data_IF_726117744972
#
_entry.id   IF_726117744972
#
_cell.length_a   1.000
_cell.length_b   1.000
_cell.length_c   1.000
_cell.angle_alpha   90.00
_cell.angle_beta   90.00
_cell.angle_gamma   90.00
#
_symmetry.space_group_name_H-M   'P 1'
#
loop_
_entity.id
_entity.type
_entity.pdbx_description
1 polymer ?
#
# COMPACT_ATOMS: atom_id res chain seq x y z
N UNK A 1 -25.88 -8.26 24.34
CA UNK A 1 -24.77 -9.23 23.50
C UNK A 1 -23.03 -8.77 24.47
N UNK A 2 -23.25 -9.08 25.47
CA UNK A 2 -21.56 -9.12 26.50
C UNK A 2 -20.59 -9.18 25.79
N UNK A 3 -19.47 -8.96 25.63
CA UNK A 3 -18.07 -8.65 25.94
C UNK A 3 -17.07 -9.14 26.51
N UNK A 4 -17.33 -10.70 26.89
CA UNK A 4 -16.26 -10.51 27.78
C UNK A 4 -14.32 -10.58 27.52
N UNK A 5 -14.16 -10.09 28.24
CA UNK A 5 -12.73 -10.57 28.15
C UNK A 5 -11.81 -12.12 27.85
N UNK A 6 -11.86 -12.58 27.03
CA UNK A 6 -10.98 -13.74 26.45
C UNK A 6 -10.09 -13.25 25.73
N UNK A 7 -8.92 -13.47 26.12
CA UNK A 7 -7.15 -14.18 25.27
C UNK A 7 -6.89 -13.48 23.57
N UNK A 8 -6.19 -12.82 23.40
CA UNK A 8 -5.64 -12.26 21.83
C UNK A 8 -5.24 -13.76 21.12
N UNK A 9 -6.21 -14.28 20.61
CA UNK A 9 -6.65 -15.56 19.94
C UNK A 9 -7.69 -15.33 18.53
N UNK A 10 -7.67 -14.14 18.15
CA UNK A 10 -8.26 -13.76 16.76
C UNK A 10 -8.28 -12.85 16.00
N UNK A 11 -7.02 -12.56 15.50
CA UNK A 11 -7.06 -11.63 14.45
C UNK A 11 -6.36 -12.99 13.59
N UNK A 12 -7.52 -13.16 12.88
CA UNK A 12 -7.55 -13.77 11.38
C UNK A 12 -6.01 -13.74 11.05
N UNK A 13 -4.83 -14.89 10.90
CA UNK A 13 -4.30 -14.66 10.24
C UNK A 13 -4.16 -13.98 8.47
N UNK A 14 -2.77 -12.73 8.56
CA UNK A 14 -3.12 -12.52 7.27
C UNK A 14 -2.88 -13.74 6.17
N UNK A 15 -2.73 -14.79 6.27
CA UNK A 15 -2.04 -15.83 5.42
C UNK A 15 -2.42 -16.04 4.08
N UNK A 16 -1.89 -15.48 2.86
CA UNK A 16 -2.45 -15.53 1.72
C UNK A 16 -2.16 -14.02 1.33
N UNK A 17 -1.28 -12.97 2.12
CA UNK A 17 -1.38 -11.42 1.29
C UNK A 17 0.41 -11.44 1.16
N UNK A 18 0.99 -11.71 0.00
CA UNK A 18 1.99 -11.15 -0.59
C UNK A 18 2.35 -9.60 -0.25
N UNK A 19 3.18 -9.23 0.34
CA UNK A 19 3.71 -7.96 0.59
C UNK A 19 5.22 -7.68 -0.38
N UNK A 20 4.90 -6.95 -1.33
CA UNK A 20 5.86 -6.40 -2.72
C UNK A 20 6.61 -4.96 -1.99
N UNK A 21 7.62 -5.48 -1.09
CA UNK A 21 8.32 -4.15 -0.65
C UNK A 21 9.13 -3.24 -1.54
N UNK A 22 9.17 -2.17 -0.96
CA UNK A 22 9.61 -0.71 -1.96
C UNK A 22 11.05 -1.50 -2.30
N UNK A 23 11.43 -1.87 -1.78
CA UNK A 23 13.08 -2.50 -2.85
C UNK A 23 12.90 -3.42 -3.75
N UNK A 24 11.40 -4.44 -3.98
CA UNK A 24 10.68 -4.97 -4.96
C UNK A 24 10.34 -4.67 -5.90
N UNK A 25 9.68 -3.51 -5.77
CA UNK A 25 8.94 -2.91 -6.77
C UNK A 25 10.14 -1.49 -6.93
N UNK A 26 11.06 -1.29 -6.92
CA UNK A 26 12.12 -0.86 -7.26
C UNK A 26 11.80 0.76 -7.06
N UNK A 27 11.56 0.77 -6.00
CA UNK A 27 10.62 2.46 -5.39
C UNK A 27 12.06 3.33 -5.30
N UNK A 28 11.82 4.48 -5.60
CA UNK A 28 12.26 5.73 -5.81
C UNK A 28 12.59 6.44 -4.21
N UNK A 29 13.90 6.58 -3.89
CA UNK A 29 14.10 7.47 -2.60
C UNK A 29 13.09 8.05 -2.42
N UNK A 30 12.63 8.07 -1.15
CA UNK A 30 11.79 9.70 -0.38
C UNK A 30 12.59 10.55 -0.44
N UNK A 31 11.62 11.73 -0.88
CA UNK A 31 12.19 13.10 -0.45
C UNK A 31 12.38 13.43 0.87
N UNK A 32 11.34 13.61 1.65
CA UNK A 32 10.72 13.32 2.78
C UNK A 32 9.88 12.44 3.74
N UNK A 33 10.11 12.70 4.74
CA UNK A 33 8.96 11.53 5.62
C UNK A 33 8.36 12.03 6.21
N UNK A 34 7.15 11.76 6.98
CA UNK A 34 6.19 12.65 8.19
C UNK A 34 5.79 11.41 8.73
N UNK A 35 6.19 10.93 10.42
CA UNK A 35 5.95 9.69 10.89
C UNK A 35 4.43 9.65 11.19
N UNK A 36 3.79 8.73 11.35
CA UNK A 36 2.47 8.70 11.61
C UNK A 36 1.92 8.08 13.24
N UNK A 37 1.30 8.90 13.89
CA UNK A 37 1.45 8.66 15.25
C UNK A 37 -0.08 7.86 15.68
N UNK A 38 0.81 6.14 16.01
CA UNK A 38 0.11 5.59 16.45
C UNK A 38 -1.08 5.12 17.39
N UNK A 39 -2.17 4.36 17.70
CA UNK A 39 -2.79 3.82 17.03
C UNK A 39 -3.74 4.70 15.79
N UNK A 40 -3.52 4.30 14.47
CA UNK A 40 -4.20 4.86 13.24
C UNK A 40 -5.90 4.03 13.27
N UNK A 41 -6.90 4.75 13.58
CA UNK A 41 -7.88 5.01 13.59
C UNK A 41 -9.18 4.85 12.18
N UNK A 42 -8.51 4.91 11.28
CA UNK A 42 -9.08 5.80 10.24
C UNK A 42 -8.54 5.22 8.85
N UNK A 43 -9.03 4.22 8.25
CA UNK A 43 -8.55 3.86 6.73
C UNK A 43 -9.65 4.08 5.13
N UNK A 44 -8.96 4.76 4.26
CA UNK A 44 -9.24 5.19 3.28
C UNK A 44 -9.12 4.56 2.14
N UNK A 45 -10.22 4.36 1.53
CA UNK A 45 -10.06 3.20 0.53
C UNK A 45 -10.80 4.17 -0.66
N UNK A 46 -9.20 4.19 -1.99
CA UNK A 46 -9.37 5.05 -3.46
C UNK A 46 -8.80 4.01 -4.60
N UNK A 47 -9.59 4.62 -5.90
CA UNK A 47 -8.91 3.98 -6.72
C UNK A 47 -8.03 4.85 -7.45
N UNK A 48 -6.41 4.28 -8.12
CA UNK A 48 -5.56 4.86 -8.36
C UNK A 48 -6.21 5.87 -10.20
N UNK A 49 -7.17 5.60 -10.82
CA UNK A 49 -7.83 5.90 -11.95
C UNK A 49 -6.29 5.63 -13.18
N UNK A 50 -5.65 4.62 -12.68
CA UNK A 50 -4.88 3.85 -13.69
C UNK A 50 -5.49 2.73 -14.37
N UNK A 51 -4.82 2.16 -15.62
CA UNK A 51 -4.54 0.75 -16.44
C UNK A 51 -4.79 -0.22 -15.65
N UNK A 52 -5.45 -1.28 -15.30
CA UNK A 52 -5.49 -1.99 -14.64
C UNK A 52 -4.06 -3.41 -14.89
N UNK A 53 -3.79 -3.93 -13.67
CA UNK A 53 -2.69 -4.84 -14.03
C UNK A 53 -2.96 -6.50 -13.96
N UNK A 54 -2.66 -7.41 -14.40
CA UNK A 54 -2.45 -8.54 -14.13
C UNK A 54 -1.77 -9.42 -13.13
N UNK A 55 -0.50 -9.22 -13.77
CA UNK A 55 0.93 -9.71 -13.28
C UNK A 55 1.79 -8.65 -12.47
N UNK A 56 2.24 -9.50 -11.55
CA UNK A 56 3.66 -8.39 -10.88
C UNK A 56 4.11 -8.14 -11.45
N UNK A 57 4.73 -8.33 -12.64
CA UNK A 57 5.42 -7.61 -13.31
C UNK A 57 4.76 -6.23 -14.00
N UNK A 58 3.60 -6.10 -14.36
CA UNK A 58 2.57 -5.63 -15.08
C UNK A 58 2.11 -4.24 -13.36
N UNK A 59 1.75 -4.88 -12.30
CA UNK A 59 1.69 -4.01 -11.36
C UNK A 59 2.47 -3.54 -10.95
N UNK A 60 3.96 -3.94 -10.79
CA UNK A 60 5.26 -3.50 -10.31
C UNK A 60 5.55 -2.07 -11.20
N UNK A 61 5.24 -2.22 -12.76
CA UNK A 61 5.42 -0.85 -13.54
C UNK A 61 4.48 -0.13 -13.09
N UNK A 62 3.33 -0.54 -12.77
CA UNK A 62 2.09 0.65 -12.64
C UNK A 62 2.08 0.93 -11.37
N UNK A 63 3.15 1.09 -10.25
CA UNK A 63 3.09 1.45 -9.15
C UNK A 63 4.68 2.28 -8.93
N UNK A 64 5.28 1.98 -10.02
CA UNK A 64 6.40 2.91 -10.59
C UNK A 64 5.81 3.98 -11.03
N UNK A 65 4.86 3.78 -12.13
CA UNK A 65 4.72 5.29 -12.58
C UNK A 65 3.25 6.15 -12.04
N UNK A 66 3.30 5.77 -11.28
CA UNK A 66 2.29 6.30 -10.04
C UNK A 66 3.27 7.07 -9.05
N UNK A 67 4.12 6.95 -8.53
CA UNK A 67 5.53 7.14 -7.49
C UNK A 67 5.87 8.10 -8.54
N UNK A 68 6.21 8.27 -9.95
CA UNK A 68 7.04 9.03 -10.89
C UNK A 68 5.52 10.10 -11.18
N UNK A 69 4.39 9.89 -11.33
CA UNK A 69 3.21 11.13 -11.81
C UNK A 69 2.91 11.83 -9.69
N UNK A 70 3.14 10.96 -8.86
CA UNK A 70 3.43 11.64 -7.47
C UNK A 70 4.26 12.73 -7.12
N UNK A 71 5.66 12.35 -7.28
CA UNK A 71 6.46 12.93 -7.49
C UNK A 71 6.82 14.04 -8.50
N UNK A 72 7.34 13.70 -9.33
CA UNK A 72 7.34 14.77 -11.04
C UNK A 72 6.45 15.71 -11.02
N UNK A 73 4.95 15.36 -11.22
CA UNK A 73 3.90 16.31 -11.50
C UNK A 73 3.44 17.05 -10.39
N UNK A 74 2.69 16.03 -9.25
CA UNK A 74 2.37 16.42 -8.05
C UNK A 74 3.05 17.30 -7.03
N UNK A 75 4.43 17.04 -7.01
CA UNK A 75 5.35 17.31 -6.32
C UNK A 75 4.91 16.96 -4.78
N UNK A 76 4.72 15.76 -4.68
CA UNK A 76 4.79 15.19 -3.62
C UNK A 76 5.91 14.55 -3.40
N UNK A 77 6.61 14.21 -1.77
CA UNK A 77 7.66 13.76 -1.53
C UNK A 77 7.58 11.86 -1.46
N UNK A 78 6.89 11.69 -1.97
CA UNK A 78 6.39 9.76 -2.46
C UNK A 78 5.34 9.81 -2.85
N UNK A 79 5.07 8.84 -3.26
CA UNK A 79 3.85 7.83 -3.69
C UNK A 79 2.78 8.59 -2.60
N UNK A 80 1.57 8.75 -3.09
CA UNK A 80 0.25 8.97 -2.15
C UNK A 80 -0.16 7.93 -1.16
N UNK A 81 0.10 6.70 -1.67
CA UNK A 81 -0.60 6.03 -0.72
C UNK A 81 0.20 5.20 0.08
N UNK A 82 -0.59 4.93 1.30
CA UNK A 82 0.44 3.56 2.56
C UNK A 82 0.45 2.23 1.71
N UNK A 83 -0.78 1.68 0.81
CA UNK A 83 -0.50 0.55 0.34
C UNK A 83 -1.39 0.93 -0.81
N UNK A 84 -1.16 -0.10 -2.00
CA UNK A 84 -1.66 0.03 -3.27
C UNK A 84 -2.07 -2.07 -3.42
N UNK A 85 -3.11 -1.98 -3.68
CA UNK A 85 -3.21 -3.28 -4.63
C UNK A 85 -3.64 -3.34 -5.51
N UNK A 86 -2.35 -4.75 -6.30
CA UNK A 86 -2.54 -4.86 -7.60
C UNK A 86 -3.69 -5.81 -8.10
N UNK A 87 -4.27 -5.67 -9.57
CA UNK A 87 -5.00 -6.48 -10.20
C UNK A 87 -4.71 -8.01 -10.00
N UNK A 88 -3.43 -8.30 -9.55
CA UNK A 88 -2.69 -9.28 -9.05
C UNK A 88 -2.87 -10.11 -7.60
N UNK A 89 -3.47 -9.13 -7.23
CA UNK A 89 -3.75 -9.78 -5.23
C UNK A 89 -2.87 -9.27 -4.81
N UNK A 90 -1.84 -8.56 -5.22
CA UNK A 90 -0.32 -7.94 -3.90
C UNK A 90 -0.82 -6.59 -3.57
N UNK A 91 -0.10 -6.73 -2.67
CA UNK A 91 -0.34 -5.48 -1.87
C UNK A 91 1.40 -4.59 -2.24
N UNK A 92 1.27 -3.56 -2.63
CA UNK A 92 3.19 -2.87 -3.17
C UNK A 92 2.95 -1.49 -2.03
#
# INVERSE_FOLDING_TARGET
ILCTTTSLKDIRDCDGVEIVWREDWKARPIVHNKTLVLPINKVIIAHTVTTFCRTKPQCVRNVQMIQDFCMDYNGMFDISYNFLIGGDGRVY
#
